data_IF_108055122612
#
_entry.id   IF_108055122612
#
_cell.length_a   1.000
_cell.length_b   1.000
_cell.length_c   1.000
_cell.angle_alpha   90.00
_cell.angle_beta   90.00
_cell.angle_gamma   90.00
#
_symmetry.space_group_name_H-M   'P 1'
#
loop_
_entity.id
_entity.type
_entity.pdbx_description
1 polymer ?
#
# COMPACT_ATOMS: atom_id res chain seq x y z
N UNK A 1 12.99 -6.26 -2.04
CA UNK A 1 12.67 -5.44 -3.18
C UNK A 1 11.61 -4.97 -2.99
N UNK A 2 10.30 -5.84 -2.55
CA UNK A 2 8.96 -5.43 -2.56
C UNK A 2 8.62 -4.44 -1.77
N UNK A 3 8.92 -4.42 -0.18
CA UNK A 3 8.33 -3.64 0.57
C UNK A 3 9.04 -1.95 0.12
N UNK A 4 10.54 -1.66 -0.72
CA UNK A 4 10.82 -0.53 -0.99
C UNK A 4 9.84 -0.27 -2.08
N UNK A 5 9.66 -1.04 -3.44
CA UNK A 5 8.63 -0.76 -4.64
C UNK A 5 7.50 0.05 -3.85
N UNK A 6 6.96 -0.71 -2.93
CA UNK A 6 5.48 -0.56 -2.05
C UNK A 6 5.26 0.60 -1.64
N UNK A 7 6.58 0.70 -0.96
CA UNK A 7 6.59 2.53 0.03
C UNK A 7 6.89 3.55 -1.48
N UNK A 8 6.92 3.26 -2.67
CA UNK A 8 6.86 4.70 -3.56
C UNK A 8 5.49 4.86 -4.12
N UNK A 9 4.36 4.26 -3.34
CA UNK A 9 3.18 3.74 -3.68
C UNK A 9 2.36 5.50 -3.50
N UNK A 10 2.71 5.92 -2.45
CA UNK A 10 2.17 7.09 -2.45
C UNK A 10 2.36 8.33 -2.99
N UNK A 11 3.36 8.11 -3.91
CA UNK A 11 4.40 9.04 -5.20
C UNK A 11 3.39 9.02 -6.08
N UNK A 12 3.08 7.83 -6.67
CA UNK A 12 2.61 6.92 -8.19
C UNK A 12 1.25 8.12 -7.98
N UNK A 13 0.10 7.63 -6.35
CA UNK A 13 -0.67 8.14 -6.28
C UNK A 13 -0.82 9.87 -6.35
N UNK A 14 0.25 10.26 -5.50
CA UNK A 14 0.37 11.72 -5.78
C UNK A 14 0.64 12.58 -7.53
N UNK A 15 1.38 11.59 -7.75
CA UNK A 15 1.37 12.11 -9.21
C UNK A 15 0.64 12.07 -10.14
N UNK A 16 -0.32 10.81 -10.26
CA UNK A 16 -1.72 10.56 -10.96
C UNK A 16 -2.58 11.39 -10.36
N UNK A 17 -2.61 11.73 -9.24
CA UNK A 17 -4.07 12.22 -8.67
C UNK A 17 -3.94 14.07 -9.12
N UNK A 18 -1.81 14.63 -9.58
CA UNK A 18 -2.21 15.60 -9.71
C UNK A 18 -1.93 15.69 -11.67
N UNK A 19 -2.46 14.70 -11.95
CA UNK A 19 -2.37 14.47 -13.84
C UNK A 19 -3.95 14.55 -13.92
N UNK A 20 -4.66 13.85 -13.60
CA UNK A 20 -6.05 13.36 -13.75
C UNK A 20 -6.94 14.02 -12.75
N UNK A 21 -6.68 14.59 -11.87
CA UNK A 21 -7.85 15.04 -10.92
C UNK A 21 -7.60 17.04 -10.74
N UNK A 22 -5.81 16.96 -11.56
CA UNK A 22 -5.77 18.38 -11.20
C UNK A 22 -5.62 18.75 -9.70
N UNK A 23 -4.86 17.92 -8.99
CA UNK A 23 -4.88 18.07 -7.25
C UNK A 23 -3.34 18.93 -7.26
N UNK A 24 -3.60 20.09 -6.60
CA UNK A 24 -2.14 21.19 -6.41
C UNK A 24 -1.57 20.58 -5.51
N UNK A 25 -0.46 20.44 -5.46
CA UNK A 25 0.27 19.74 -4.37
C UNK A 25 1.32 20.58 -4.27
N UNK A 26 1.69 21.07 -3.15
CA UNK A 26 2.84 21.80 -2.63
C UNK A 26 4.07 21.00 -2.70
N UNK A 27 5.06 21.97 -2.38
CA UNK A 27 6.44 21.52 -1.94
C UNK A 27 6.67 20.92 -0.89
N UNK A 28 5.98 21.33 0.21
CA UNK A 28 6.15 20.85 2.07
C UNK A 28 5.63 19.49 1.57
N UNK A 29 4.37 19.25 0.80
CA UNK A 29 3.36 17.74 0.86
C UNK A 29 4.60 17.39 -0.05
N UNK A 30 4.97 17.55 -0.69
CA UNK A 30 6.21 16.94 -1.86
C UNK A 30 6.86 16.28 -0.60
N UNK A 31 7.59 17.04 0.31
CA UNK A 31 8.59 16.60 1.15
C UNK A 31 8.10 15.88 2.29
N UNK A 32 7.07 16.00 2.47
CA UNK A 32 6.58 15.03 3.89
C UNK A 32 6.26 13.67 3.02
N UNK A 33 6.51 13.18 1.66
CA UNK A 33 5.99 12.41 1.09
C UNK A 33 7.68 11.75 1.01
N UNK A 34 8.27 12.33 0.60
CA UNK A 34 10.22 12.05 0.22
C UNK A 34 10.43 11.70 2.02
N UNK A 35 9.81 12.19 2.94
CA UNK A 35 10.20 11.72 3.84
C UNK A 35 9.44 10.73 4.39
N UNK A 36 8.33 10.19 4.50
CA UNK A 36 7.79 9.04 4.75
C UNK A 36 8.12 7.91 3.80
N UNK A 37 8.54 8.31 2.51
CA UNK A 37 9.61 7.43 1.92
C UNK A 37 10.50 6.93 2.26
N UNK A 38 11.60 7.81 2.87
CA UNK A 38 12.81 7.32 3.60
C UNK A 38 12.53 6.46 4.99
N UNK A 39 11.87 7.23 5.72
CA UNK A 39 11.37 6.31 7.09
C UNK A 39 10.80 4.78 6.32
N UNK A 40 10.14 4.70 5.43
CA UNK A 40 10.09 3.21 5.11
C UNK A 40 11.29 2.65 4.36
N UNK A 41 11.96 3.14 3.68
CA UNK A 41 13.56 2.33 3.72
C UNK A 41 14.26 2.01 4.61
N UNK A 42 14.22 2.44 5.62
CA UNK A 42 15.10 2.92 7.00
C UNK A 42 13.98 1.32 7.71
N UNK A 43 13.12 0.97 7.53
CA UNK A 43 12.80 -0.22 8.15
C UNK A 43 12.96 -1.08 7.32
N UNK A 44 12.75 -1.32 5.71
CA UNK A 44 13.37 -2.52 4.84
C UNK A 44 14.76 -2.62 4.84
N UNK A 45 15.40 -2.02 5.07
CA UNK A 45 16.76 -1.95 5.25
C UNK A 45 16.77 -2.53 6.64
N UNK A 46 16.21 -2.77 7.97
CA UNK A 46 16.81 -2.92 9.01
C UNK A 46 17.75 -1.34 9.42
N UNK A 47 17.76 -1.01 9.02
CA UNK A 47 18.76 -0.12 9.44
C UNK A 47 19.96 0.27 8.75
N UNK A 48 20.29 -1.04 8.27
CA UNK A 48 21.77 -1.28 7.29
C UNK A 48 21.38 -0.56 5.89
N UNK A 49 21.69 0.70 5.66
CA UNK A 49 21.63 0.62 4.15
C UNK A 49 22.43 -0.15 3.60
N UNK A 50 23.67 -0.66 3.92
CA UNK A 50 24.71 -1.21 3.16
C UNK A 50 23.96 -2.45 2.30
N UNK A 51 23.39 -2.87 3.11
CA UNK A 51 21.72 -4.19 2.43
C UNK A 51 21.52 -3.75 1.11
N UNK A 52 21.46 -2.13 1.08
CA UNK A 52 20.31 -1.58 0.29
C UNK A 52 21.18 -1.83 -1.53
N UNK A 53 22.93 -2.02 -1.52
CA UNK A 53 23.57 -2.26 -2.76
C UNK A 53 23.66 -3.40 -3.08
N UNK A 54 23.47 -4.20 -2.36
CA UNK A 54 22.65 -5.45 -2.77
C UNK A 54 21.46 -5.86 -3.42
N UNK A 55 21.00 -5.13 -3.82
CA UNK A 55 19.41 -4.77 -4.58
C UNK A 55 19.75 -5.43 -5.70
N UNK A 56 19.81 -6.27 -6.51
CA UNK A 56 19.42 -6.69 -8.03
C UNK A 56 17.84 -6.15 -8.17
N UNK A 57 17.68 -5.40 -8.94
CA UNK A 57 16.43 -5.18 -10.23
C UNK A 57 16.50 -6.99 -10.72
N UNK A 58 14.89 -7.48 -10.61
CA UNK A 58 14.74 -8.64 -11.05
C UNK A 58 13.35 -8.21 -11.58
N UNK A 59 12.85 -9.56 -12.95
CA UNK A 59 11.87 -8.93 -13.33
C UNK A 59 10.41 -9.10 -11.99
N UNK A 60 10.07 -9.78 -11.22
CA UNK A 60 8.82 -9.17 -10.22
C UNK A 60 9.38 -7.83 -10.10
N UNK A 61 10.46 -6.79 -9.75
CA UNK A 61 10.42 -5.89 -9.21
C UNK A 61 9.69 -5.01 -10.61
N UNK A 62 10.10 -5.31 -11.60
CA UNK A 62 8.94 -4.52 -12.85
C UNK A 62 7.77 -4.85 -12.52
N UNK A 63 7.31 -5.74 -12.62
CA UNK A 63 5.73 -6.11 -12.15
C UNK A 63 5.40 -5.78 -11.29
N UNK A 64 6.16 -5.94 -9.65
CA UNK A 64 5.47 -5.10 -8.61
C UNK A 64 5.67 -3.20 -8.67
N UNK A 65 6.46 -2.64 -9.71
CA UNK A 65 5.99 -1.26 -10.24
C UNK A 65 4.73 -1.01 -11.39
N UNK A 66 4.71 -1.89 -11.88
CA UNK A 66 3.31 -2.07 -12.56
C UNK A 66 2.12 -2.15 -11.68
N UNK A 67 1.91 -2.65 -10.76
CA UNK A 67 0.84 -3.50 -10.07
C UNK A 67 0.72 -1.91 -8.90
N UNK A 68 1.67 -1.62 -8.76
CA UNK A 68 1.50 -0.31 -7.94
C UNK A 68 1.10 0.88 -8.48
N UNK A 69 2.13 0.87 -9.94
CA UNK A 69 0.88 1.93 -10.63
C UNK A 69 -0.81 1.96 -11.14
N UNK A 70 -1.05 0.40 -11.34
CA UNK A 70 -2.43 0.27 -11.44
C UNK A 70 -2.86 0.66 -10.30
N UNK A 71 -2.52 0.30 -8.83
CA UNK A 71 -3.54 0.56 -7.90
C UNK A 71 -3.21 2.07 -7.36
N UNK A 72 -2.21 2.52 -7.98
CA UNK A 72 -2.51 4.30 -8.05
C UNK A 72 -3.47 4.81 -8.68
N UNK A 73 -3.66 4.31 -10.36
CA UNK A 73 -4.70 4.41 -11.31
C UNK A 73 -6.02 4.07 -10.32
N UNK A 74 -6.51 2.93 -9.61
CA UNK A 74 -7.15 2.67 -8.63
C UNK A 74 -7.69 3.83 -7.84
N UNK A 75 -6.50 3.71 -6.95
CA UNK A 75 -6.93 4.63 -5.58
C UNK A 75 -7.41 6.27 -6.19
N UNK A 76 -6.99 6.57 -7.40
CA UNK A 76 -7.35 8.20 -8.28
C UNK A 76 -9.08 7.88 -8.58
N UNK A 77 -8.80 7.14 -9.21
CA UNK A 77 -10.27 6.55 -10.11
C UNK A 77 -11.10 6.43 -8.82
N UNK A 78 -10.99 5.98 -7.96
CA UNK A 78 -12.13 5.86 -6.50
C UNK A 78 -12.68 7.34 -6.41
N UNK A 79 -11.95 8.25 -6.61
CA UNK A 79 -12.50 10.10 -6.47
C UNK A 79 -13.68 9.96 -7.65
N UNK A 80 -13.71 9.29 -8.62
CA UNK A 80 -14.44 9.70 -10.07
C UNK A 80 -15.55 8.83 -9.76
N UNK A 81 -15.81 7.75 -9.22
CA UNK A 81 -16.72 6.44 -9.03
C UNK A 81 -18.43 6.73 -9.30
N UNK A 82 -19.02 6.13 -9.66
CA UNK A 82 -20.54 6.19 -9.50
C UNK A 82 -20.77 6.58 -7.78
N UNK A 83 -21.76 7.42 -7.78
CA UNK A 83 -22.81 7.22 -6.69
C UNK A 83 -22.82 5.89 -5.73
N UNK A 84 -22.12 4.97 -6.28
CA UNK A 84 -22.57 3.78 -5.20
C UNK A 84 -21.72 2.97 -3.67
N UNK A 85 -22.05 3.01 -3.02
CA UNK A 85 -21.29 2.15 -2.16
C UNK A 85 -20.22 1.18 -1.97
N UNK A 86 -19.04 1.81 -1.00
CA UNK A 86 -17.73 1.02 -1.00
C UNK A 86 -17.79 -0.29 -1.18
N UNK A 87 -19.23 -0.98 -0.36
CA UNK A 87 -19.30 -2.61 -0.63
C UNK A 87 -19.95 -3.02 -1.69
N UNK A 88 -20.69 -2.31 -2.15
CA UNK A 88 -21.07 -2.92 -3.61
C UNK A 88 -19.85 -2.78 -4.85
N UNK A 89 -19.26 -1.51 -4.90
CA UNK A 89 -17.68 -1.67 -5.70
C UNK A 89 -16.90 -2.58 -5.20
N UNK A 90 -16.79 -2.41 -4.29
CA UNK A 90 -15.86 -3.97 -3.74
C UNK A 90 -16.24 -4.97 -4.18
N UNK A 91 -17.80 -5.62 -4.07
CA UNK A 91 -18.18 -6.85 -4.62
C UNK A 91 -17.81 -6.97 -6.05
N UNK A 92 -17.89 -5.93 -6.88
CA UNK A 92 -17.84 -5.70 -8.13
C UNK A 92 -16.76 -6.09 -8.52
N UNK A 93 -15.31 -5.50 -7.86
CA UNK A 93 -14.00 -5.87 -8.00
C UNK A 93 -13.75 -7.53 -7.64
N UNK A 94 -14.34 -7.54 -6.84
CA UNK A 94 -14.28 -9.09 -6.50
C UNK A 94 -14.73 -10.12 -7.36
N UNK A 95 -15.69 -9.95 -7.77
CA UNK A 95 -16.41 -10.83 -8.57
C UNK A 95 -15.13 -10.74 -10.52
N UNK A 96 -14.87 -9.11 -10.34
CA UNK A 96 -14.07 -9.07 -11.79
C UNK A 96 -12.91 -10.08 -11.54
N UNK A 97 -12.15 -10.15 -9.93
CA UNK A 97 -10.93 -10.59 -9.72
C UNK A 97 -11.02 -12.21 -9.50
N UNK A 98 -11.95 -12.65 -9.66
CA UNK A 98 -12.42 -13.67 -9.56
C UNK A 98 -12.40 -14.08 -11.06
N UNK A 99 -13.03 -13.60 -11.66
CA UNK A 99 -13.53 -14.06 -13.02
C UNK A 99 -12.31 -14.31 -13.60
N UNK A 100 -11.31 -13.15 -13.02
CA UNK A 100 -9.66 -13.25 -14.18
C UNK A 100 -8.75 -14.01 -13.25
N UNK A 101 -9.30 -14.36 -12.29
CA UNK A 101 -8.39 -15.39 -12.05
C UNK A 101 -8.53 -17.24 -12.63
N UNK A 102 -9.76 -17.25 -12.45
CA UNK A 102 -10.11 -18.78 -13.37
C UNK A 102 -9.42 -19.19 -14.53
N UNK A 103 -8.54 -18.69 -15.79
CA UNK A 103 -7.93 -18.62 -15.93
C UNK A 103 -5.94 -19.46 -15.92
N UNK A 104 -5.96 -18.88 -14.75
CA UNK A 104 -4.46 -18.82 -13.77
C UNK A 104 -4.81 -20.35 -12.99
N UNK A 105 -5.88 -20.59 -12.67
CA UNK A 105 -6.80 -21.75 -12.03
C UNK A 105 -6.16 -23.00 -13.06
N UNK A 106 -6.84 -23.14 -13.94
CA UNK A 106 -6.35 -23.82 -14.89
C UNK A 106 -5.13 -23.97 -15.53
N UNK A 107 -4.76 -23.11 -15.69
CA UNK A 107 -3.04 -22.95 -15.54
C UNK A 107 -2.05 -23.83 -14.96
N UNK A 108 -2.55 -23.77 -13.74
CA UNK A 108 -1.75 -24.34 -12.22
C UNK A 108 -2.33 -25.72 -12.76
N UNK A 109 -3.76 -25.92 -12.37
CA UNK A 109 -4.17 -27.71 -12.93
C UNK A 109 -3.48 -28.28 -14.21
N UNK A 110 -3.28 -27.37 -15.22
CA UNK A 110 -2.79 -28.09 -16.50
C UNK A 110 -0.99 -28.21 -16.35
N UNK A 111 -0.18 -27.49 -15.39
CA UNK A 111 1.13 -27.60 -15.15
C UNK A 111 1.36 -28.68 -13.49
N UNK A 112 0.77 -29.11 -12.96
CA UNK A 112 1.03 -29.77 -12.25
C UNK A 112 1.35 -28.85 -10.81
N UNK A 113 1.43 -27.71 -10.40
CA UNK A 113 1.32 -26.79 -9.44
C UNK A 113 0.93 -26.27 -8.88
N UNK A 114 -0.52 -27.13 -8.84
CA UNK A 114 -2.03 -26.78 -7.87
C UNK A 114 -1.44 -27.24 -6.66
N UNK A 115 -1.20 -26.14 -5.24
CA UNK A 115 -1.37 -27.19 -4.64
C UNK A 115 -2.17 -26.09 -3.45
N UNK A 116 -2.74 -27.07 -3.06
CA UNK A 116 -3.92 -26.85 -2.24
C UNK A 116 -3.83 -27.04 -0.78
N UNK A 117 -4.16 -25.77 0.34
CA UNK A 117 -4.06 -25.54 1.49
C UNK A 117 -4.22 -26.09 2.31
N UNK A 118 -3.47 -26.67 3.06
CA UNK A 118 -3.73 -27.82 4.29
C UNK A 118 -4.80 -26.46 5.80
N UNK A 119 -5.00 -27.30 6.31
CA UNK A 119 -6.33 -26.90 7.81
C UNK A 119 -5.76 -25.27 8.23
N UNK A 120 -4.53 -25.19 8.20
CA UNK A 120 -3.49 -24.20 9.38
C UNK A 120 -3.45 -23.11 7.64
N UNK A 121 -3.47 -23.50 6.36
CA UNK A 121 -4.01 -22.41 5.51
C UNK A 121 -4.83 -21.84 5.37
N UNK A 122 -6.01 -22.64 5.36
CA UNK A 122 -7.12 -22.45 4.92
C UNK A 122 -7.65 -21.32 6.36
N UNK A 123 -7.07 -21.62 7.72
CA UNK A 123 -7.36 -20.70 8.29
C UNK A 123 -6.84 -19.19 8.44
N UNK A 124 -5.25 -18.84 7.90
CA UNK A 124 -4.39 -17.86 7.27
C UNK A 124 -5.51 -17.26 6.27
N UNK A 125 -5.81 -18.06 5.48
CA UNK A 125 -6.60 -17.47 3.94
C UNK A 125 -8.01 -16.91 4.54
N UNK A 126 -8.50 -16.93 5.72
CA UNK A 126 -9.58 -16.68 6.43
C UNK A 126 -9.35 -15.32 7.11
N UNK A 127 -8.09 -15.00 7.70
CA UNK A 127 -7.64 -13.95 8.09
C UNK A 127 -7.45 -13.28 7.19
N UNK A 128 -6.36 -13.26 6.15
CA UNK A 128 -6.19 -12.62 4.89
C UNK A 128 -7.48 -12.01 4.15
N UNK A 129 -8.88 -12.37 4.01
CA UNK A 129 -10.12 -12.15 3.60
C UNK A 129 -10.53 -11.34 3.74
N UNK A 130 -10.72 -11.63 5.66
CA UNK A 130 -11.58 -10.37 6.31
C UNK A 130 -10.74 -9.34 7.02
N UNK A 131 -9.38 -9.28 7.00
CA UNK A 131 -8.74 -7.62 7.97
C UNK A 131 -8.24 -6.92 6.21
N UNK A 132 -7.52 -7.61 5.62
CA UNK A 132 -6.87 -6.84 4.52
C UNK A 132 -7.50 -6.83 3.58
N UNK A 133 -8.22 -7.76 3.03
CA UNK A 133 -9.18 -7.86 1.65
C UNK A 133 -10.04 -7.48 1.70
N UNK A 134 -10.55 -7.25 2.98
CA UNK A 134 -11.91 -6.68 3.05
C UNK A 134 -11.95 -5.59 3.71
N UNK A 135 -11.86 -5.88 5.08
CA UNK A 135 -12.31 -4.54 5.93
C UNK A 135 -11.22 -3.25 5.49
N UNK A 136 -9.64 -3.71 4.96
CA UNK A 136 -8.89 -2.14 4.81
C UNK A 136 -8.86 -2.05 3.68
N UNK A 137 -9.87 -2.34 2.90
CA UNK A 137 -10.32 -2.05 0.93
C UNK A 137 -11.68 -1.05 1.83
N UNK A 138 -12.64 -1.54 2.62
CA UNK A 138 -13.97 -0.46 2.27
C UNK A 138 -13.56 0.55 2.95
N UNK A 139 -11.89 0.74 4.05
CA UNK A 139 -11.75 1.70 5.07
C UNK A 139 -10.86 2.59 3.99
N UNK A 140 -9.86 2.08 2.94
CA UNK A 140 -9.48 2.72 2.00
C UNK A 140 -10.29 3.14 0.94
N UNK A 141 -11.59 2.83 0.70
CA UNK A 141 -12.02 3.70 0.08
C UNK A 141 -13.01 4.79 0.37
N UNK A 142 -13.19 4.39 1.66
CA UNK A 142 -14.19 5.74 2.61
C UNK A 142 -13.21 6.66 2.78
N UNK A 143 -11.82 6.21 2.60
CA UNK A 143 -10.70 7.15 3.42
C UNK A 143 -10.28 8.28 1.72
N UNK A 144 -10.49 7.59 0.93
CA UNK A 144 -10.44 8.19 -0.35
C UNK A 144 -11.54 9.32 -0.61
N UNK A 145 -12.80 8.89 -0.32
CA UNK A 145 -14.18 9.54 -0.18
C UNK A 145 -13.81 10.57 0.54
N UNK A 146 -13.70 10.57 1.79
CA UNK A 146 -13.25 11.58 2.62
C UNK A 146 -12.28 12.69 2.34
N UNK A 147 -11.24 12.19 2.61
CA UNK A 147 -10.28 13.07 2.52
C UNK A 147 -8.94 13.04 0.86
N UNK A 148 -9.65 12.14 0.27
CA UNK A 148 -9.29 12.34 -1.37
C UNK A 148 -7.86 11.21 -1.25
N UNK A 149 -7.62 10.58 -2.62
CA UNK A 149 -6.32 9.90 -2.73
C UNK A 149 -5.06 9.91 -2.32
N UNK A 150 -4.83 11.10 -2.51
CA UNK A 150 -3.00 11.36 -1.96
C UNK A 150 -3.38 11.53 -0.98
N UNK A 151 -3.82 12.01 0.04
CA UNK A 151 -4.05 11.40 1.86
C UNK A 151 -3.98 9.86 2.11
N UNK A 152 -4.64 9.50 1.59
CA UNK A 152 -5.43 7.73 1.91
C UNK A 152 -4.16 7.42 1.52
N UNK A 153 -3.32 7.31 0.18
CA UNK A 153 -2.28 6.59 -0.29
C UNK A 153 -0.94 7.44 0.63
N UNK A 154 -0.94 8.10 1.19
CA UNK A 154 0.02 8.72 1.97
C UNK A 154 -0.03 7.73 3.54
N UNK A 155 -0.73 7.41 4.23
CA UNK A 155 -1.44 6.80 5.37
C UNK A 155 -1.01 5.28 5.20
N UNK A 156 -0.87 4.98 3.76
CA UNK A 156 -0.48 3.28 3.57
C UNK A 156 1.00 3.14 4.07
N UNK A 157 2.17 4.33 4.04
CA UNK A 157 3.42 4.33 5.08
C UNK A 157 3.19 4.13 6.07
N UNK A 158 2.07 3.89 7.15
CA UNK A 158 1.75 3.46 8.61
C UNK A 158 1.99 1.99 8.40
N UNK A 159 1.80 1.12 7.18
CA UNK A 159 1.67 -0.15 7.40
C UNK A 159 2.65 -0.80 7.78
N UNK A 160 3.94 -0.94 7.13
CA UNK A 160 5.45 -0.97 7.46
C UNK A 160 5.18 -0.99 8.99
N UNK A 161 5.08 0.14 9.77
CA UNK A 161 4.76 0.79 11.44
C UNK A 161 3.97 -0.30 12.03
N UNK A 162 3.27 -0.55 11.98
CA UNK A 162 2.07 -1.46 12.36
C UNK A 162 2.55 -2.98 12.01
N UNK A 163 3.53 -3.40 10.77
CA UNK A 163 3.46 -4.69 10.66
C UNK A 163 4.90 -4.93 11.70
N UNK A 164 5.53 -4.39 12.21
CA UNK A 164 6.83 -4.67 12.83
C UNK A 164 6.16 -4.20 14.80
N UNK A 165 5.45 -3.66 14.43
CA UNK A 165 4.80 -3.44 15.99
C UNK A 165 4.28 -4.94 16.52
N UNK A 166 3.28 -5.49 15.30
CA UNK A 166 2.60 -6.87 15.83
C UNK A 166 3.72 -7.83 16.14
N UNK A 167 4.81 -7.50 14.90
CA UNK A 167 5.91 -8.59 14.60
C UNK A 167 6.89 -8.81 16.14
N UNK A 168 6.34 -7.53 17.01
CA UNK A 168 6.94 -7.41 18.27
C UNK A 168 6.32 -8.20 19.27
N UNK A 169 4.66 -7.76 19.00
CA UNK A 169 4.39 -8.43 20.04
C UNK A 169 3.73 -9.80 19.91
N UNK A 170 3.77 -10.41 18.80
CA UNK A 170 3.18 -11.72 18.37
C UNK A 170 4.08 -12.51 18.06
N UNK A 171 5.65 -12.35 17.53
CA UNK A 171 6.28 -13.00 16.84
C UNK A 171 7.90 -12.49 18.01
N UNK A 172 7.80 -12.02 18.94
CA UNK A 172 8.72 -11.77 20.11
C UNK A 172 9.99 -11.24 19.17
N UNK A 173 10.15 -10.60 18.35
CA UNK A 173 11.17 -9.66 17.65
C UNK A 173 11.53 -8.14 18.22
N UNK A 174 12.65 -8.44 18.23
CA UNK A 174 13.65 -7.34 18.95
C UNK A 174 13.36 -5.77 18.64
N UNK A 175 12.87 -5.17 19.07
CA UNK A 175 12.83 -3.62 18.97
C UNK A 175 13.81 -3.02 19.20
N UNK A 176 14.15 -2.38 17.74
CA UNK A 176 15.25 -1.66 18.04
C UNK A 176 15.32 -0.17 17.11
N UNK A 177 16.16 0.41 17.23
CA UNK A 177 16.27 2.15 17.38
C UNK A 177 15.96 2.29 16.34
N UNK A 178 15.78 2.12 14.80
CA UNK A 178 15.58 2.15 13.94
C UNK A 178 13.91 2.13 13.58
N UNK A 179 13.07 1.07 14.40
CA UNK A 179 11.76 0.93 14.17
C UNK A 179 11.57 2.47 14.72
N UNK A 180 11.70 2.59 16.26
CA UNK A 180 11.62 4.54 16.72
C UNK A 180 12.19 5.39 15.35
N UNK A 181 13.10 5.49 14.98
CA UNK A 181 13.28 6.85 13.70
C UNK A 181 12.25 6.92 13.03
N UNK A 182 12.17 5.49 12.13
CA UNK A 182 11.25 5.36 11.00
C UNK A 182 9.51 6.13 12.01
N UNK A 183 8.97 5.42 12.63
CA UNK A 183 7.75 5.93 13.47
C UNK A 183 7.70 7.31 13.55
N UNK A 184 8.82 7.55 13.99
CA UNK A 184 8.60 9.45 13.88
C UNK A 184 8.82 10.28 13.12
N UNK A 185 9.69 9.66 11.93
CA UNK A 185 9.67 9.88 10.35
C UNK A 185 8.47 10.21 9.40
N UNK A 186 7.89 9.35 10.32
CA UNK A 186 6.26 8.57 9.05
C UNK A 186 5.43 9.84 9.55
N UNK A 187 5.19 9.79 11.31
CA UNK A 187 4.64 11.01 11.88
C UNK A 187 4.81 12.21 11.30
N UNK A 188 5.87 12.59 11.22
CA UNK A 188 6.75 14.01 10.67
C UNK A 188 6.37 14.27 9.34
N UNK A 189 6.57 13.42 8.72
CA UNK A 189 6.30 13.42 7.06
C UNK A 189 4.83 13.85 6.86
N UNK A 190 3.72 13.00 7.54
CA UNK A 190 2.26 12.70 7.30
C UNK A 190 1.70 14.92 7.96
N UNK A 191 2.46 14.75 9.10
CA UNK A 191 2.32 16.11 9.57
C UNK A 191 2.26 17.42 8.25
N UNK A 192 4.15 17.04 7.98
CA UNK A 192 4.00 18.28 6.91
C UNK A 192 3.39 17.81 5.79
N UNK A 193 2.90 17.01 5.29
CA UNK A 193 1.85 16.92 4.38
C UNK A 193 0.27 17.21 4.91
N UNK A 194 -0.06 17.16 5.89
CA UNK A 194 -1.70 18.08 6.26
C UNK A 194 -1.37 19.18 6.52
N UNK A 195 -0.13 19.79 7.56
CA UNK A 195 -0.12 21.52 7.84
C UNK A 195 -0.55 22.73 7.01
N UNK A 196 0.12 22.05 5.62
CA UNK A 196 -0.64 23.22 4.55
C UNK A 196 -2.21 23.22 3.78
N UNK A 197 -3.08 23.70 4.29
CA UNK A 197 -4.13 23.67 4.23
C UNK A 197 -3.93 24.48 3.48
N UNK A 198 -3.49 24.32 1.71
CA UNK A 198 -4.41 25.53 0.85
C UNK A 198 -5.45 25.43 1.24
N UNK A 199 -5.98 27.18 1.74
CA UNK A 199 -7.70 27.40 1.75
C UNK A 199 -8.06 27.44 -0.10
N UNK A 200 -8.41 26.23 -0.82
CA UNK A 200 -9.04 26.32 -1.30
C UNK A 200 -9.90 27.52 -1.78
N UNK A 201 -9.90 28.80 -2.08
CA UNK A 201 -10.75 29.52 -2.89
C UNK A 201 -11.79 29.22 -3.77
#
# INVERSE_FOLDING_TARGET
NLGLVQGTMPAFIIIIARVWLKEQINLIQLFGVLITFFAVLIVVSSGDFYSLRDLQLNKGDVVMICACTLYAVYAVGLRKKPKIGALALLTFFSYVAFLGSIPGLFYEIYTDHLILPGLKGIIILGVIIIFPSFLAQIFFMKGVEKIGPARSGLYTNLVPVFSFILAVFFLNELFQMYHLISLALIFFGIYLFENKRQKVK
#
